data_IF_032441994621
#
_entry.id   IF_032441994621
#
_cell.length_a   1.000
_cell.length_b   1.000
_cell.length_c   1.000
_cell.angle_alpha   90.00
_cell.angle_beta   90.00
_cell.angle_gamma   90.00
#
_symmetry.space_group_name_H-M   'P 1'
#
loop_
_entity.id
_entity.type
_entity.pdbx_description
1 polymer ?
#
# COMPACT_ATOMS: atom_id res chain seq x y z
N UNK A 1 13.68 -22.16 -8.28
CA UNK A 1 14.01 -21.27 -7.55
C UNK A 1 13.54 -19.75 -7.47
N UNK A 2 12.89 -19.14 -6.65
CA UNK A 2 11.80 -17.95 -6.61
C UNK A 2 12.50 -16.82 -6.91
N UNK A 3 12.54 -15.32 -7.75
CA UNK A 3 13.25 -14.87 -8.18
C UNK A 3 12.56 -13.08 -7.29
N UNK A 4 13.26 -12.20 -7.01
CA UNK A 4 12.67 -10.99 -7.15
C UNK A 4 12.10 -10.24 -8.10
N UNK A 5 10.41 -9.78 -7.36
CA UNK A 5 9.68 -9.75 -8.93
C UNK A 5 8.66 -10.35 -9.43
N UNK A 6 8.84 -11.90 -8.94
CA UNK A 6 8.22 -12.63 -9.52
C UNK A 6 7.00 -12.76 -9.12
N UNK A 7 5.36 -13.16 -9.30
CA UNK A 7 4.39 -12.99 -8.80
C UNK A 7 3.99 -14.28 -8.65
N UNK A 8 3.72 -14.73 -7.19
CA UNK A 8 3.32 -15.95 -6.94
C UNK A 8 2.28 -15.81 -6.15
N UNK A 9 1.83 -17.06 -6.22
CA UNK A 9 0.61 -17.45 -5.58
C UNK A 9 0.09 -17.85 -4.12
N UNK A 10 -0.08 -17.25 -3.02
CA UNK A 10 -0.23 -17.70 -1.58
C UNK A 10 -1.22 -18.88 -1.25
N UNK A 11 -0.76 -19.88 -0.68
CA UNK A 11 -1.89 -20.58 -0.17
C UNK A 11 -2.33 -20.12 0.72
N UNK A 12 -3.63 -19.82 1.66
CA UNK A 12 -3.73 -18.94 2.81
C UNK A 12 -4.32 -20.79 3.74
N UNK A 13 -3.96 -20.78 4.37
CA UNK A 13 -4.57 -21.50 5.40
C UNK A 13 -6.08 -20.87 5.90
N UNK A 14 -7.30 -21.65 5.66
CA UNK A 14 -8.56 -21.36 6.09
C UNK A 14 -9.19 -21.19 4.84
N UNK A 15 -8.68 -20.92 3.66
CA UNK A 15 -9.65 -20.72 2.79
C UNK A 15 -10.38 -22.00 2.10
N UNK A 16 -11.46 -22.00 1.38
CA UNK A 16 -11.21 -22.75 0.49
C UNK A 16 -10.43 -22.91 -0.49
N UNK A 17 -9.99 -24.09 -1.06
CA UNK A 17 -8.46 -24.50 -1.48
C UNK A 17 -8.62 -23.97 -2.36
N UNK A 18 -9.28 -23.53 -3.34
CA UNK A 18 -8.94 -22.43 -4.66
C UNK A 18 -8.77 -21.02 -4.49
N UNK A 19 -8.65 -20.55 -3.51
CA UNK A 19 -8.46 -18.95 -3.38
C UNK A 19 -7.36 -18.66 -3.13
N UNK A 20 -6.37 -18.45 -4.40
CA UNK A 20 -5.07 -18.02 -4.44
C UNK A 20 -4.79 -16.92 -4.35
N UNK A 21 -4.10 -16.09 -3.69
CA UNK A 21 -3.55 -14.36 -3.51
C UNK A 21 -2.63 -14.03 -3.94
N UNK A 22 -2.49 -13.12 -4.84
CA UNK A 22 -1.27 -13.08 -5.70
C UNK A 22 -0.41 -12.13 -5.01
N UNK A 23 1.20 -12.30 -4.66
CA UNK A 23 2.22 -11.38 -3.97
C UNK A 23 3.04 -11.10 -4.88
N UNK A 24 3.87 -10.41 -4.99
CA UNK A 24 5.70 -10.36 -5.42
C UNK A 24 6.49 -11.02 -4.64
N UNK A 25 7.58 -11.50 -5.01
CA UNK A 25 8.28 -11.91 -4.16
C UNK A 25 9.36 -10.75 -4.19
N UNK A 26 9.64 -10.15 -2.70
CA UNK A 26 10.93 -9.40 -2.88
C UNK A 26 12.15 -9.54 -2.28
N UNK A 27 11.89 -10.84 -1.52
CA UNK A 27 13.71 -11.15 -1.09
C UNK A 27 13.14 -12.29 -0.82
N UNK A 28 13.67 -13.87 -1.67
CA UNK A 28 14.00 -15.29 -1.63
C UNK A 28 14.71 -15.56 -0.58
N UNK A 29 15.27 -14.78 0.16
CA UNK A 29 16.72 -15.35 1.23
C UNK A 29 15.55 -15.91 2.77
N UNK A 30 16.61 -17.08 2.44
CA UNK A 30 16.01 -17.84 4.22
C UNK A 30 16.30 -16.97 5.62
N UNK A 31 15.26 -16.96 6.73
CA UNK A 31 15.04 -18.47 6.76
C UNK A 31 13.54 -18.17 6.19
N UNK A 32 13.48 -16.97 5.25
CA UNK A 32 11.68 -17.84 4.31
C UNK A 32 11.74 -17.16 3.57
N UNK A 33 10.99 -16.64 2.53
CA UNK A 33 10.02 -15.95 1.15
C UNK A 33 9.71 -14.90 2.33
N UNK A 34 10.36 -13.50 1.34
CA UNK A 34 9.64 -12.22 1.73
C UNK A 34 8.57 -11.65 0.45
N UNK A 35 7.72 -11.45 0.98
CA UNK A 35 6.59 -10.86 -0.08
C UNK A 35 5.52 -10.06 0.22
N UNK A 36 5.44 -9.41 -1.22
CA UNK A 36 4.19 -8.03 -0.52
C UNK A 36 3.19 -8.45 -1.18
N UNK A 37 1.71 -8.72 -0.57
CA UNK A 37 0.44 -8.83 -1.35
C UNK A 37 -0.11 -7.66 -1.22
N UNK A 38 -1.63 -7.87 -1.42
CA UNK A 38 -2.66 -6.36 -1.23
C UNK A 38 -2.74 -6.11 0.12
N UNK A 39 -2.17 -7.08 1.18
CA UNK A 39 -2.54 -6.97 2.84
C UNK A 39 -0.90 -6.52 3.00
N UNK A 40 0.16 -6.09 1.94
CA UNK A 40 1.42 -5.76 2.35
C UNK A 40 2.34 -6.62 2.63
N UNK A 41 3.16 -6.50 3.51
CA UNK A 41 4.55 -7.47 3.40
C UNK A 41 4.54 -8.40 4.34
N UNK A 42 4.76 -9.43 4.35
CA UNK A 42 5.31 -11.15 5.18
C UNK A 42 5.91 -11.76 4.48
N UNK A 43 6.71 -12.83 5.09
CA UNK A 43 7.00 -13.51 5.38
C UNK A 43 6.73 -14.96 5.62
N UNK A 44 6.91 -15.86 4.51
CA UNK A 44 5.87 -16.93 4.75
C UNK A 44 7.24 -18.02 4.44
N UNK A 45 6.95 -19.47 4.20
CA UNK A 45 7.57 -20.48 4.02
C UNK A 45 8.05 -21.25 2.48
N UNK A 46 9.09 -21.54 2.18
CA UNK A 46 8.57 -21.66 0.86
C UNK A 46 8.17 -22.58 0.04
N UNK A 47 7.49 -23.59 1.00
CA UNK A 47 6.23 -24.18 0.59
C UNK A 47 4.81 -23.93 0.60
N UNK A 48 4.91 -22.29 1.23
CA UNK A 48 3.05 -21.50 0.80
C UNK A 48 3.54 -20.92 -0.20
N UNK A 49 4.53 -20.96 -1.10
CA UNK A 49 4.13 -20.02 -2.20
C UNK A 49 5.20 -20.98 -3.16
N UNK A 50 3.92 -20.54 -4.26
CA UNK A 50 3.55 -21.40 -5.83
C UNK A 50 4.07 -20.16 -6.55
N UNK A 51 5.06 -20.76 -7.33
CA UNK A 51 4.99 -19.69 -8.91
C UNK A 51 3.60 -20.25 -9.48
N UNK A 52 3.33 -18.47 -10.23
CA UNK A 52 2.02 -18.76 -10.45
C UNK A 52 1.91 -19.40 -12.24
N UNK A 53 0.81 -20.30 -11.90
CA UNK A 53 1.06 -21.40 -13.46
C UNK A 53 0.47 -20.58 -14.61
N UNK A 54 -0.36 -19.45 -14.34
CA UNK A 54 -0.40 -18.62 -15.84
C UNK A 54 0.39 -17.66 -15.32
N UNK A 55 0.64 -16.42 -16.25
CA UNK A 55 1.33 -15.03 -16.67
C UNK A 55 0.43 -14.80 -16.01
N UNK A 56 0.70 -13.64 -14.66
CA UNK A 56 -0.28 -12.76 -13.96
C UNK A 56 0.03 -11.20 -14.58
N UNK A 57 -0.60 -10.39 -14.73
CA UNK A 57 -0.41 -9.13 -15.08
C UNK A 57 0.13 -8.02 -13.92
N UNK A 58 1.10 -7.73 -14.17
CA UNK A 58 1.56 -6.82 -12.83
C UNK A 58 0.46 -5.97 -11.74
N UNK A 59 0.46 -6.15 -10.53
CA UNK A 59 -0.55 -5.30 -10.39
C UNK A 59 0.03 -4.65 -9.33
N UNK A 60 -0.45 -2.88 -8.27
CA UNK A 60 -0.02 -2.74 -7.76
C UNK A 60 -0.72 -2.99 -5.92
N UNK A 61 -0.41 -3.49 -5.17
CA UNK A 61 -1.10 -4.16 -3.89
C UNK A 61 -1.90 -2.53 -3.32
N UNK A 62 -3.59 -3.73 -2.68
CA UNK A 62 -3.65 -2.56 -2.26
C UNK A 62 -3.78 -1.53 -0.88
N UNK A 63 -2.36 -2.01 -0.49
CA UNK A 63 -2.00 -1.20 0.70
C UNK A 63 -1.63 -0.21 0.47
N UNK A 64 -0.59 0.01 -0.70
CA UNK A 64 -0.45 0.68 -1.69
C UNK A 64 -1.06 1.78 -2.41
N UNK A 65 -2.03 1.62 -2.73
CA UNK A 65 -3.17 2.46 -3.59
C UNK A 65 -4.18 2.46 -3.28
N UNK A 66 -5.25 2.08 -2.20
CA UNK A 66 -5.84 2.39 -1.70
C UNK A 66 -5.96 3.31 0.12
N UNK A 67 -6.91 3.71 0.04
CA UNK A 67 -6.84 4.97 1.46
C UNK A 67 -7.48 3.98 2.13
N UNK A 68 -7.09 3.70 3.88
CA UNK A 68 -7.27 3.33 4.97
C UNK A 68 -8.17 4.23 5.70
N UNK A 69 -7.72 5.69 5.68
CA UNK A 69 -8.60 6.67 6.34
C UNK A 69 -8.63 8.17 5.27
N UNK A 70 -8.53 9.09 6.44
CA UNK A 70 -8.85 10.53 5.33
C UNK A 70 -8.31 11.54 7.07
N UNK A 71 -7.66 11.99 6.53
CA UNK A 71 -7.39 13.19 7.43
C UNK A 71 -7.99 14.37 7.40
N UNK A 72 -8.15 14.79 8.30
CA UNK A 72 -8.65 16.19 7.95
C UNK A 72 -8.06 17.50 8.15
N UNK A 73 -7.38 18.53 7.68
CA UNK A 73 -6.95 19.24 8.08
C UNK A 73 -7.86 20.79 8.17
N UNK A 74 -6.84 21.39 9.42
CA UNK A 74 -7.67 22.58 9.72
C UNK A 74 -8.06 23.99 8.76
N UNK A 75 -7.89 23.15 7.31
CA UNK A 75 -8.21 24.46 6.57
C UNK A 75 -9.80 24.00 5.64
N UNK A 76 -10.17 22.49 6.21
CA UNK A 76 -11.34 22.55 6.01
C UNK A 76 -11.35 20.93 4.68
N UNK A 77 -9.54 21.20 4.13
CA UNK A 77 -9.44 20.23 3.42
C UNK A 77 -9.66 18.03 3.50
N UNK A 78 -9.20 17.88 2.65
CA UNK A 78 -9.35 15.95 3.65
C UNK A 78 -7.92 15.32 2.45
N UNK A 79 -7.19 14.52 3.72
CA UNK A 79 -6.13 14.01 2.96
C UNK A 79 -6.66 12.21 3.36
N UNK A 80 -6.44 12.07 2.34
CA UNK A 80 -6.57 10.38 2.29
C UNK A 80 -5.04 9.67 2.03
N UNK A 81 -5.19 8.80 3.28
CA UNK A 81 -3.66 8.22 4.06
C UNK A 81 -3.82 6.66 3.70
N UNK A 82 -3.01 6.10 3.48
CA UNK A 82 -2.29 4.66 3.49
C UNK A 82 -2.56 4.12 4.60
N UNK A 83 -2.76 3.05 4.43
CA UNK A 83 -2.61 1.59 5.80
C UNK A 83 -1.38 1.97 7.22
N UNK A 84 -0.17 2.52 6.15
CA UNK A 84 0.90 3.06 7.04
C UNK A 84 0.93 3.97 7.28
N UNK A 85 0.11 4.87 6.99
CA UNK A 85 -0.31 5.98 7.80
C UNK A 85 0.66 7.27 6.96
N UNK A 86 0.99 7.06 5.42
CA UNK A 86 0.95 8.09 4.47
C UNK A 86 0.20 8.59 3.47
N UNK A 87 0.63 10.02 3.21
CA UNK A 87 -0.36 10.56 2.56
C UNK A 87 -0.43 10.25 0.89
N UNK A 88 -1.56 10.05 0.49
CA UNK A 88 -2.06 9.45 -0.87
C UNK A 88 -2.01 10.81 -2.09
N UNK A 89 -3.66 11.53 -1.08
CA UNK A 89 -4.16 12.75 -2.22
C UNK A 89 -5.05 13.50 -1.24
N UNK A 90 -4.50 14.87 -1.15
CA UNK A 90 -5.45 15.99 -0.93
C UNK A 90 -6.65 16.54 -1.62
N UNK A 91 -7.97 16.61 -1.30
CA UNK A 91 -8.83 17.20 -1.90
C UNK A 91 -9.52 18.35 -0.99
N UNK A 92 -9.43 19.58 -1.78
CA UNK A 92 -9.37 20.70 -0.67
C UNK A 92 -11.35 21.38 -0.92
N UNK A 93 -11.37 22.37 -0.26
CA UNK A 93 -12.64 22.27 0.11
C UNK A 93 -13.60 22.78 -0.90
N UNK A 94 -12.85 23.18 -2.13
CA UNK A 94 -13.41 23.50 -3.70
C UNK A 94 -13.22 22.16 -4.66
N UNK A 95 -13.11 21.13 -4.07
CA UNK A 95 -12.78 19.97 -5.34
C UNK A 95 -11.72 19.83 -5.88
N UNK A 96 -10.90 20.57 -5.81
CA UNK A 96 -9.24 20.48 -6.00
C UNK A 96 -8.57 18.98 -5.35
N UNK A 97 -8.22 18.70 -6.41
CA UNK A 97 -7.57 17.69 -6.03
C UNK A 97 -5.86 17.58 -6.61
N UNK A 98 -5.07 17.40 -5.01
CA UNK A 98 -4.08 16.95 -5.91
C UNK A 98 -3.34 15.69 -5.39
N UNK A 99 -2.17 15.19 -5.73
CA UNK A 99 -0.86 13.79 -5.12
C UNK A 99 -0.28 14.71 -3.86
N UNK A 100 -0.52 13.65 -3.32
CA UNK A 100 0.54 14.33 -1.79
C UNK A 100 1.78 13.36 -1.90
N UNK A 101 3.45 13.90 -1.29
CA UNK A 101 4.40 12.55 -1.38
C UNK A 101 4.42 11.79 0.06
N UNK A 102 4.53 10.47 -0.08
CA UNK A 102 4.08 9.67 1.06
C UNK A 102 4.89 10.01 2.26
N UNK A 103 5.95 11.01 2.25
CA UNK A 103 6.71 10.99 3.42
C UNK A 103 6.36 12.58 4.00
N UNK A 104 5.27 13.38 3.07
CA UNK A 104 4.63 14.76 3.41
C UNK A 104 3.98 14.91 4.86
N UNK A 105 4.43 15.75 5.88
CA UNK A 105 4.03 16.31 6.87
C UNK A 105 2.73 16.83 6.82
N UNK A 106 1.56 16.35 7.36
CA UNK A 106 0.20 16.34 7.45
C UNK A 106 -0.40 17.26 8.67
N UNK A 107 -0.57 18.23 8.96
CA UNK A 107 -0.77 18.80 10.13
C UNK A 107 -2.73 18.43 10.10
N UNK A 108 -2.91 17.53 10.92
CA UNK A 108 -4.20 17.04 11.27
C UNK A 108 -5.33 17.61 12.26
N UNK A 109 -6.38 18.10 11.98
CA UNK A 109 -7.33 17.94 13.38
C UNK A 109 -8.24 17.50 13.88
N UNK A 110 -8.07 16.38 12.46
CA UNK A 110 -9.12 14.88 12.92
C UNK A 110 -9.19 13.86 11.81
N UNK A 111 -9.41 12.49 12.53
CA UNK A 111 -9.29 11.27 11.35
C UNK A 111 -10.94 10.66 11.37
N UNK A 112 -11.14 9.83 10.34
CA UNK A 112 -11.95 8.69 9.90
C UNK A 112 -11.30 7.57 9.57
N UNK A 113 -11.62 6.31 9.93
CA UNK A 113 -11.17 5.21 9.38
C UNK A 113 -12.21 4.83 8.14
N UNK A 114 -11.79 4.85 7.15
CA UNK A 114 -12.78 3.82 6.31
C UNK A 114 -12.85 2.56 6.26
N UNK A 115 -11.90 1.79 6.53
CA UNK A 115 -12.06 0.11 7.48
C UNK A 115 -10.95 -0.12 8.12
N UNK A 116 -10.99 -1.18 8.70
CA UNK A 116 -10.01 -1.50 9.95
C UNK A 116 -10.08 -3.47 9.23
N UNK A 117 -9.18 -3.49 10.21
CA UNK A 117 -8.86 -5.25 10.18
C UNK A 117 -10.05 -6.34 9.98
N UNK A 118 -11.30 -6.03 10.72
CA UNK A 118 -11.80 -7.06 10.42
C UNK A 118 -12.68 -6.98 9.22
N UNK A 119 -12.69 -6.07 8.27
CA UNK A 119 -13.20 -5.59 6.86
C UNK A 119 -12.44 -4.79 6.31
N UNK A 120 -11.08 -5.23 5.70
CA UNK A 120 -10.13 -5.20 5.06
C UNK A 120 -10.48 -5.45 3.75
N UNK A 121 -10.13 -4.30 2.86
CA UNK A 121 -10.94 -4.31 0.88
C UNK A 121 -9.98 -5.72 0.13
N UNK A 122 -8.91 -6.21 0.43
CA UNK A 122 -8.27 -7.32 -0.12
C UNK A 122 -9.27 -8.47 0.18
N UNK A 123 -10.14 -8.55 1.73
CA UNK A 123 -11.17 -9.50 1.81
C UNK A 123 -12.07 -9.42 1.24
N UNK A 124 -12.90 -7.99 1.40
CA UNK A 124 -14.26 -7.67 0.71
C UNK A 124 -14.48 -6.85 -0.46
N UNK A 125 -14.37 -7.51 -1.69
CA UNK A 125 -14.47 -6.78 -3.16
C UNK A 125 -15.09 -5.60 -3.07
N UNK A 126 -16.48 -5.49 -2.60
CA UNK A 126 -17.82 -4.52 -2.20
C UNK A 126 -17.29 -3.28 -1.76
N UNK A 127 -16.34 -3.59 -0.56
CA UNK A 127 -15.84 -1.98 -0.10
C UNK A 127 -14.18 -2.13 -0.96
N UNK A 128 -13.66 -2.63 -1.83
CA UNK A 128 -12.74 -2.62 -2.62
C UNK A 128 -13.32 -1.71 -4.05
N UNK A 129 -14.57 -2.13 -4.77
CA UNK A 129 -15.32 -1.12 -5.40
C UNK A 129 -15.65 0.18 -4.91
N UNK A 130 -15.95 0.23 -3.53
CA UNK A 130 -16.39 1.64 -2.97
C UNK A 130 -15.27 2.31 -3.02
N UNK A 131 -14.26 1.91 -2.40
CA UNK A 131 -12.94 3.10 -2.47
C UNK A 131 -12.47 3.16 -3.65
N UNK A 132 -12.12 2.26 -4.65
CA UNK A 132 -12.15 2.87 -6.14
C UNK A 132 -13.21 3.88 -6.63
N UNK A 133 -14.41 3.54 -6.36
CA UNK A 133 -15.19 4.80 -6.93
C UNK A 133 -14.97 6.05 -6.48
N UNK A 134 -14.92 5.81 -5.11
CA UNK A 134 -14.69 6.94 -4.09
C UNK A 134 -13.41 7.79 -4.90
N UNK A 135 -12.33 7.09 -4.93
CA UNK A 135 -11.34 8.03 -5.57
C UNK A 135 -11.40 8.42 -6.99
N UNK A 136 -12.23 7.49 -7.84
CA UNK A 136 -12.55 8.13 -9.15
C UNK A 136 -13.74 8.83 -9.31
N UNK A 137 -15.00 9.45 -8.30
CA UNK A 137 -15.88 10.27 -7.92
C UNK A 137 -15.35 11.91 -7.75
N UNK A 138 -13.83 11.53 -7.09
CA UNK A 138 -13.12 12.85 -6.67
C UNK A 138 -11.94 12.90 -7.65
N UNK A 139 -11.97 12.72 -8.83
CA UNK A 139 -10.84 12.94 -9.74
C UNK A 139 -9.72 12.07 -9.71
N UNK A 140 -9.48 11.13 -8.73
CA UNK A 140 -8.03 10.77 -7.99
C UNK A 140 -7.87 9.56 -8.66
N UNK A 141 -7.56 9.78 -9.97
CA UNK A 141 -7.33 8.31 -10.97
C UNK A 141 -6.05 8.27 -11.15
N UNK A 142 -5.34 8.88 -10.89
CA UNK A 142 -3.43 8.38 -10.51
C UNK A 142 -3.23 7.92 -10.11
N UNK A 143 -2.20 6.34 -10.18
CA UNK A 143 -1.70 6.20 -8.98
C UNK A 143 -1.12 7.10 -7.58
N UNK A 144 -1.25 6.63 -6.87
CA UNK A 144 -0.20 7.10 -5.57
C UNK A 144 0.99 7.39 -5.50
N UNK A 145 1.70 8.68 -5.45
CA UNK A 145 3.22 8.41 -4.97
C UNK A 145 3.89 7.22 -4.63
N UNK A 146 2.90 6.44 -3.17
CA UNK A 146 3.64 5.73 -2.49
C UNK A 146 3.35 4.52 -3.51
N UNK A 147 2.90 4.23 -4.40
CA UNK A 147 2.85 2.68 -5.19
C UNK A 147 4.56 2.84 -5.51
N UNK A 148 5.09 4.08 -5.64
CA UNK A 148 6.67 3.62 -5.89
C UNK A 148 7.43 2.88 -4.56
N UNK A 149 6.92 2.97 -3.65
CA UNK A 149 7.60 2.07 -2.74
C UNK A 149 7.59 0.63 -2.70
N UNK A 150 6.63 0.04 -3.91
CA UNK A 150 7.13 -1.56 -4.21
C UNK A 150 8.33 -1.71 -4.78
N UNK A 151 8.66 -0.46 -5.76
CA UNK A 151 10.23 -1.14 -6.66
C UNK A 151 11.60 -0.56 -5.58
N UNK A 152 10.86 0.19 -3.78
CA UNK A 152 11.94 0.11 -3.31
C UNK A 152 11.86 -1.40 -2.48
N UNK A 153 11.32 -1.69 -1.94
CA UNK A 153 11.05 -3.28 -1.70
C UNK A 153 11.94 -4.34 -2.59
N UNK A 154 11.99 -4.32 -4.12
CA UNK A 154 12.59 -5.11 -4.68
C UNK A 154 14.53 -4.54 -4.98
N UNK A 155 14.68 -3.60 -4.13
CA UNK A 155 16.02 -3.16 -4.50
C UNK A 155 16.48 -3.04 -2.85
N UNK A 156 15.81 -3.22 -1.91
CA UNK A 156 16.05 -2.89 -0.64
C UNK A 156 15.57 -3.97 0.42
N UNK A 157 15.61 -4.37 1.71
CA UNK A 157 15.32 -5.48 2.51
C UNK A 157 14.42 -4.89 3.39
N UNK A 158 13.51 -3.75 2.89
CA UNK A 158 12.47 -3.27 4.30
C UNK A 158 11.52 -4.10 4.73
N UNK A 159 11.67 -3.78 6.31
CA UNK A 159 10.59 -4.63 6.98
C UNK A 159 9.09 -3.85 7.01
N UNK A 160 9.01 -2.65 6.63
CA UNK A 160 7.69 -2.20 6.51
C UNK A 160 7.42 -1.21 5.52
N UNK A 161 6.68 -0.38 5.05
CA UNK A 161 6.15 0.30 3.90
C UNK A 161 6.70 1.87 4.97
N UNK A 162 6.96 1.87 5.65
CA UNK A 162 7.34 3.48 6.24
C UNK A 162 9.10 3.29 6.07
N UNK A 163 9.85 2.51 6.01
CA UNK A 163 11.08 2.20 6.15
C UNK A 163 11.41 2.47 4.75
N UNK A 164 10.76 1.64 3.73
CA UNK A 164 10.66 1.99 1.84
C UNK A 164 10.19 3.63 1.67
N UNK A 165 9.07 3.80 2.43
CA UNK A 165 9.13 5.46 2.28
C UNK A 165 10.57 6.17 2.31
N UNK A 166 10.95 6.32 3.66
CA UNK A 166 12.14 6.34 3.86
C UNK A 166 13.35 6.57 2.66
N UNK A 167 13.53 5.70 2.08
CA UNK A 167 14.10 5.31 0.60
C UNK A 167 13.87 6.25 -0.63
N UNK A 168 12.36 7.10 -0.71
CA UNK A 168 11.86 7.67 -1.46
C UNK A 168 12.40 9.11 -1.25
N UNK A 169 13.04 9.49 -0.03
CA UNK A 169 12.99 10.94 0.61
C UNK A 169 14.11 11.59 0.17
N UNK A 170 13.90 12.93 -0.96
CA UNK A 170 15.10 13.72 -1.29
C UNK A 170 16.04 13.92 0.10
N UNK A 171 17.02 14.32 -0.58
CA UNK A 171 18.40 14.84 0.59
C UNK A 171 18.00 16.27 1.15
N UNK A 172 16.90 17.04 0.77
CA UNK A 172 16.62 18.45 1.12
C UNK A 172 15.13 18.25 0.85
N UNK A 173 14.89 17.38 1.26
CA UNK A 173 13.04 17.56 1.96
C UNK A 173 12.66 18.58 3.15
N UNK A 174 12.13 19.57 2.85
CA UNK A 174 12.08 20.32 3.68
C UNK A 174 10.77 20.03 5.10
N UNK A 175 10.09 19.00 4.59
CA UNK A 175 9.08 18.53 5.39
C UNK A 175 8.47 17.25 5.23
N UNK A 176 9.36 16.59 5.84
CA UNK A 176 9.10 14.91 6.32
C UNK A 176 8.61 15.13 7.53
N UNK A 177 7.58 14.00 7.94
CA UNK A 177 6.92 13.57 8.75
C UNK A 177 7.81 13.15 10.04
N UNK A 178 7.58 13.70 11.29
CA UNK A 178 8.51 13.58 12.31
C UNK A 178 8.80 12.28 12.79
N UNK A 179 7.92 10.98 12.40
CA UNK A 179 7.89 9.94 12.92
C UNK A 179 8.40 9.16 11.65
N UNK A 180 8.97 9.83 10.13
CA UNK A 180 9.56 8.97 9.43
C UNK A 180 10.96 9.40 9.39
N UNK A 181 11.41 10.40 10.44
CA UNK A 181 12.87 11.23 10.45
C UNK A 181 13.98 10.55 11.67
N UNK A 182 12.75 9.93 12.44
CA UNK A 182 13.51 9.41 14.21
C UNK A 182 13.39 7.74 13.41
#
# INVERSE_FOLDING_TARGET
MLKTREIVELRTAGGNGDEVVPAYVVHPNAPGVKIFGHAGLSVVQEYDVQPSRTPREPFIPMRLRLPHGVWKEPSGAYVFFSRDRCPLWRVDGQGGAEMLEPWQHIQSEGESMLWDDSNPPWRNPSLQKKLEKTLMDKGLVSMPALAGALDIFFRHNCEDVREAVRHLVPADADNVAADLAA
#
